data_IF_274583346032
#
_entry.id   IF_274583346032
#
_cell.length_a   1.000
_cell.length_b   1.000
_cell.length_c   1.000
_cell.angle_alpha   90.00
_cell.angle_beta   90.00
_cell.angle_gamma   90.00
#
_symmetry.space_group_name_H-M   'P 1'
#
loop_
_entity.id
_entity.type
_entity.pdbx_description
1 polymer ?
#
# COMPACT_ATOMS: atom_id res chain seq x y z
N UNK A 1 15.93 -23.49 5.91
CA UNK A 1 14.51 -23.03 6.34
C UNK A 1 13.01 -23.60 5.76
N UNK A 2 12.19 -24.16 6.83
CA UNK A 2 11.25 -24.05 6.47
C UNK A 2 9.96 -23.21 6.17
N UNK A 3 9.47 -23.52 4.40
CA UNK A 3 8.86 -22.61 3.90
C UNK A 3 7.36 -22.19 4.92
N UNK A 4 7.77 -21.45 5.96
CA UNK A 4 6.47 -21.06 6.86
C UNK A 4 5.59 -19.85 6.45
N UNK A 5 5.03 -19.49 6.07
CA UNK A 5 3.81 -18.38 5.65
C UNK A 5 4.30 -17.16 6.82
N UNK A 6 4.71 -16.42 6.89
CA UNK A 6 5.25 -15.46 7.97
C UNK A 6 3.88 -14.52 8.03
N UNK A 7 3.13 -14.07 6.95
CA UNK A 7 2.28 -12.94 7.27
C UNK A 7 0.89 -13.48 6.50
N UNK A 8 -0.28 -13.29 6.52
CA UNK A 8 -1.22 -13.28 5.67
C UNK A 8 -1.57 -12.35 4.64
N UNK A 9 -2.09 -12.70 3.29
CA UNK A 9 -2.27 -12.01 2.18
C UNK A 9 -2.93 -10.43 2.94
N UNK A 10 -4.29 -11.15 2.97
CA UNK A 10 -4.86 -9.61 3.62
C UNK A 10 -3.82 -8.85 4.76
N UNK A 11 -3.03 -9.33 5.53
CA UNK A 11 -1.87 -8.40 5.92
C UNK A 11 -1.34 -7.61 5.44
N UNK A 12 -0.73 -8.11 4.16
CA UNK A 12 0.51 -7.51 3.36
C UNK A 12 -0.58 -6.79 2.19
N UNK A 13 -1.83 -6.36 2.16
CA UNK A 13 -2.58 -6.05 1.30
C UNK A 13 -2.69 -4.63 2.26
N UNK A 14 -3.03 -4.71 3.65
CA UNK A 14 -3.74 -3.61 4.03
C UNK A 14 -2.10 -2.91 4.57
N UNK A 15 -0.70 -3.75 4.99
CA UNK A 15 0.10 -3.10 5.13
C UNK A 15 0.99 -2.56 3.54
N UNK A 16 0.17 -2.57 2.42
CA UNK A 16 0.60 -1.75 1.11
C UNK A 16 -0.43 -0.84 1.28
N UNK A 17 -1.80 -1.23 1.91
CA UNK A 17 -3.00 0.33 1.66
C UNK A 17 -2.03 1.36 2.49
N UNK A 18 -1.62 1.05 3.59
CA UNK A 18 -1.04 1.84 4.82
C UNK A 18 0.18 2.33 4.22
N UNK A 19 1.29 1.96 3.42
CA UNK A 19 2.40 2.89 2.53
C UNK A 19 1.83 4.07 2.09
N UNK A 20 0.23 3.45 1.00
CA UNK A 20 0.28 4.45 -0.44
C UNK A 20 -1.10 5.34 0.73
N UNK A 21 -1.30 5.20 1.67
CA UNK A 21 -2.54 6.41 2.35
C UNK A 21 -1.53 7.22 3.53
N UNK A 22 -0.71 6.43 4.41
CA UNK A 22 -0.21 7.04 4.83
C UNK A 22 0.97 8.81 4.75
N UNK A 23 1.62 8.74 3.77
CA UNK A 23 2.70 9.98 3.17
C UNK A 23 1.15 11.31 2.80
N UNK A 24 0.70 10.19 1.63
CA UNK A 24 -0.44 11.05 0.56
C UNK A 24 -1.25 11.79 1.60
N UNK A 25 -2.21 11.29 2.25
CA UNK A 25 -2.61 11.74 3.39
C UNK A 25 -2.51 13.33 3.68
N UNK A 26 -1.13 13.46 4.07
CA UNK A 26 -0.82 14.67 5.21
C UNK A 26 -0.35 15.80 4.22
N UNK A 27 0.16 15.52 2.90
CA UNK A 27 1.10 16.52 2.14
C UNK A 27 0.77 17.27 0.83
N UNK A 28 0.80 16.24 0.20
CA UNK A 28 0.35 16.44 -1.40
C UNK A 28 -1.21 17.18 -1.48
N UNK A 29 -2.18 16.49 -0.84
CA UNK A 29 -3.47 16.99 -1.58
C UNK A 29 -3.91 18.61 -1.66
N UNK A 30 -2.86 19.60 -1.20
CA UNK A 30 -3.10 21.13 -0.88
C UNK A 30 -2.51 21.06 -2.69
N UNK A 31 -1.65 20.50 -3.27
CA UNK A 31 -1.30 20.83 -4.28
C UNK A 31 -2.27 20.45 -5.60
N UNK A 32 -2.34 19.21 -5.60
CA UNK A 32 -3.43 18.30 -6.13
C UNK A 32 -4.74 19.24 -5.95
N UNK A 33 -5.43 19.78 -4.92
CA UNK A 33 -6.65 20.88 -4.97
C UNK A 33 -6.12 21.90 -5.94
N UNK A 34 -4.99 22.66 -5.56
CA UNK A 34 -4.44 24.02 -6.22
C UNK A 34 -4.63 23.89 -7.47
N UNK A 35 -3.67 22.76 -8.09
CA UNK A 35 -3.34 22.66 -10.14
C UNK A 35 -5.13 21.79 -10.22
N UNK A 36 -5.66 20.73 -9.98
CA UNK A 36 -6.77 20.25 -10.05
C UNK A 36 -7.91 21.09 -9.88
N UNK A 37 -7.95 21.95 -9.17
CA UNK A 37 -9.38 22.24 -8.68
C UNK A 37 -10.14 20.99 -8.41
N UNK A 38 -12.14 21.63 -8.98
CA UNK A 38 -13.11 20.23 -8.91
C UNK A 38 -12.34 19.33 -9.68
N UNK A 39 -11.54 19.16 -10.21
CA UNK A 39 -11.64 17.80 -10.51
C UNK A 39 -9.52 17.16 -10.31
N UNK A 40 -9.57 17.58 -8.68
CA UNK A 40 -8.28 17.11 -8.00
C UNK A 40 -8.10 15.31 -7.95
N UNK A 41 -10.04 15.13 -7.58
CA UNK A 41 -10.56 13.73 -7.20
C UNK A 41 -9.71 12.74 -7.74
N UNK A 42 -9.65 12.74 -9.40
CA UNK A 42 -8.75 12.36 -10.22
C UNK A 42 -7.32 11.77 -9.95
N UNK A 43 -6.76 12.32 -9.03
CA UNK A 43 -5.45 12.72 -9.17
C UNK A 43 -4.18 11.86 -9.04
N UNK A 44 -5.51 9.79 -9.02
CA UNK A 44 -4.87 9.22 -8.22
C UNK A 44 -4.72 7.91 -9.44
N UNK A 45 -5.29 8.02 -10.23
CA UNK A 45 -5.72 7.33 -11.37
C UNK A 45 -4.56 6.56 -12.46
N UNK A 46 -3.76 7.23 -12.53
CA UNK A 46 -1.92 7.13 -13.04
C UNK A 46 -1.34 6.48 -12.32
N UNK A 47 -1.14 6.82 -11.32
CA UNK A 47 -0.02 6.13 -9.79
C UNK A 47 -1.32 4.84 -9.90
N UNK A 48 -1.94 4.86 -9.98
CA UNK A 48 -2.78 3.14 -9.48
C UNK A 48 -2.48 2.37 -10.84
N UNK A 49 -2.82 3.12 -12.23
CA UNK A 49 -2.16 1.78 -12.86
C UNK A 49 -0.38 1.29 -13.00
N UNK A 50 0.51 2.28 -12.39
CA UNK A 50 1.92 2.08 -11.93
C UNK A 50 1.86 0.99 -11.06
N UNK A 51 0.89 1.05 -9.82
CA UNK A 51 0.82 -0.13 -8.90
C UNK A 51 0.63 -1.45 -9.08
N UNK A 52 -0.25 -1.53 -10.25
CA UNK A 52 -0.45 -2.66 -11.15
C UNK A 52 0.28 -3.45 -11.47
N UNK A 53 1.25 -2.53 -12.38
CA UNK A 53 2.05 -3.03 -13.01
C UNK A 53 3.45 -3.64 -12.13
N UNK A 54 3.52 -2.78 -11.24
CA UNK A 54 4.33 -3.45 -10.00
C UNK A 54 3.79 -4.53 -9.07
N UNK A 55 2.33 -4.76 -9.05
CA UNK A 55 1.93 -5.67 -8.46
C UNK A 55 2.19 -6.61 -9.11
N UNK A 56 2.34 -6.98 -11.07
CA UNK A 56 2.12 -7.86 -11.75
C UNK A 56 3.47 -8.41 -11.78
N UNK A 57 5.18 -7.68 -12.09
CA UNK A 57 6.18 -7.48 -12.08
C UNK A 57 6.44 -8.50 -10.52
N UNK A 58 6.23 -8.02 -9.41
CA UNK A 58 6.43 -8.45 -8.44
C UNK A 58 5.72 -9.86 -8.05
N UNK A 59 4.44 -10.07 -9.01
CA UNK A 59 4.45 -11.49 -9.12
C UNK A 59 4.83 -12.37 -9.71
N UNK A 60 5.37 -11.72 -11.19
CA UNK A 60 6.58 -12.37 -11.62
C UNK A 60 7.60 -12.99 -11.13
N UNK A 61 8.57 -12.12 -10.29
CA UNK A 61 9.56 -11.90 -9.46
C UNK A 61 9.43 -13.50 -8.14
N UNK A 62 8.26 -13.46 -7.71
CA UNK A 62 7.91 -14.23 -6.53
C UNK A 62 8.12 -15.39 -7.63
N UNK A 63 7.32 -16.11 -8.25
CA UNK A 63 7.09 -17.11 -8.99
C UNK A 63 8.60 -17.59 -9.66
N UNK A 64 9.20 -16.70 -9.80
CA UNK A 64 10.89 -17.36 -10.61
C UNK A 64 12.00 -17.57 -9.37
N UNK A 65 11.97 -16.43 -8.43
CA UNK A 65 12.58 -16.58 -7.11
C UNK A 65 11.80 -16.51 -5.92
N UNK A 66 11.74 -17.75 -6.02
CA UNK A 66 10.77 -17.94 -4.49
C UNK A 66 11.63 -17.77 -3.21
N UNK A 67 11.15 -17.53 -2.00
CA UNK A 67 11.95 -17.06 -0.94
C UNK A 67 13.16 -16.15 -0.71
N UNK A 68 12.76 -15.17 -2.08
CA UNK A 68 14.12 -14.35 -2.14
C UNK A 68 13.17 -12.73 -1.79
N UNK A 69 14.13 -12.00 -1.57
CA UNK A 69 14.08 -10.46 -1.40
C UNK A 69 14.28 -9.53 -2.58
N UNK A 70 13.75 -8.27 -3.02
CA UNK A 70 14.29 -7.46 -4.18
C UNK A 70 15.74 -7.84 -4.03
N UNK A 71 16.49 -7.36 -3.22
CA UNK A 71 18.07 -6.65 -3.13
C UNK A 71 18.78 -8.16 -3.16
N UNK A 72 18.10 -9.20 -2.92
CA UNK A 72 19.07 -10.78 -3.46
C UNK A 72 18.55 -10.65 -4.89
N UNK A 73 17.14 -10.59 -5.54
CA UNK A 73 16.60 -10.85 -6.78
C UNK A 73 17.47 -9.55 -7.39
N UNK A 74 17.69 -8.35 -7.48
CA UNK A 74 18.71 -7.95 -8.08
C UNK A 74 20.27 -8.67 -8.07
N UNK A 75 20.80 -8.79 -7.09
CA UNK A 75 21.77 -9.70 -7.22
C UNK A 75 22.46 -11.07 -8.21
N UNK A 76 21.15 -11.63 -8.19
CA UNK A 76 20.86 -12.61 -8.93
C UNK A 76 20.72 -12.36 -10.10
N UNK A 77 19.94 -11.61 -10.73
CA UNK A 77 19.40 -10.89 -12.00
C UNK A 77 20.55 -10.63 -12.54
N UNK A 78 21.06 -9.17 -11.83
CA UNK A 78 22.03 -8.40 -13.08
C UNK A 78 23.36 -8.77 -12.50
N UNK A 79 23.99 -9.99 -11.92
CA UNK A 79 25.12 -9.80 -11.15
C UNK A 79 25.68 -9.24 -9.87
N UNK A 80 26.75 -9.53 -9.55
CA UNK A 80 27.44 -9.11 -8.43
C UNK A 80 27.92 -7.39 -8.23
N UNK A 81 28.19 -7.01 -9.58
CA UNK A 81 28.84 -5.36 -9.83
C UNK A 81 27.30 -4.56 -9.69
N UNK A 82 26.51 -4.64 -10.75
CA UNK A 82 25.70 -4.19 -11.63
C UNK A 82 24.34 -4.43 -10.37
N UNK A 83 23.78 -5.64 -9.79
CA UNK A 83 22.82 -5.94 -9.00
C UNK A 83 23.29 -5.29 -7.55
N UNK A 84 24.96 -4.75 -7.19
CA UNK A 84 25.03 -3.68 -5.91
C UNK A 84 25.19 -2.14 -5.99
N UNK A 85 25.12 -2.21 -6.91
CA UNK A 85 24.67 -0.94 -7.84
C UNK A 85 23.37 -0.32 -8.13
N UNK A 86 22.53 -1.38 -8.35
CA UNK A 86 21.18 -1.02 -8.16
C UNK A 86 20.53 -1.17 -7.00
N UNK A 87 21.43 -1.85 -5.85
CA UNK A 87 20.96 -1.91 -4.38
C UNK A 87 21.26 -0.60 -3.87
N UNK A 88 22.28 -0.19 -3.95
CA UNK A 88 22.53 1.62 -3.44
C UNK A 88 21.69 2.34 -4.31
N UNK A 89 21.39 2.41 -4.89
CA UNK A 89 20.57 3.13 -5.74
C UNK A 89 18.91 2.86 -4.53
N UNK A 90 18.75 1.47 -4.50
CA UNK A 90 17.41 2.04 -3.97
C UNK A 90 17.73 1.79 -2.26
N UNK A 91 18.81 1.54 -1.78
CA UNK A 91 18.55 2.25 -0.68
C UNK A 91 18.60 3.28 -0.51
N UNK A 92 19.73 4.25 -1.25
CA UNK A 92 19.27 5.36 -1.36
C UNK A 92 17.89 6.71 -1.19
N UNK A 93 17.34 5.54 -1.98
CA UNK A 93 15.80 6.20 -2.39
C UNK A 93 14.78 5.91 -0.92
N UNK A 94 15.32 4.65 -0.36
CA UNK A 94 15.00 4.28 1.07
C UNK A 94 14.84 5.64 2.06
N UNK A 95 16.19 5.58 1.80
CA UNK A 95 16.67 6.60 2.90
C UNK A 95 15.88 7.94 2.90
N UNK A 96 15.54 8.43 1.92
CA UNK A 96 15.16 9.85 0.92
C UNK A 96 13.51 9.52 1.62
N UNK A 97 13.29 8.51 1.21
CA UNK A 97 11.46 8.43 1.55
C UNK A 97 11.67 8.60 3.12
N UNK A 98 12.18 7.71 4.01
CA UNK A 98 12.21 7.67 4.97
C UNK A 98 12.48 8.83 6.07
N UNK A 99 13.39 9.72 5.24
CA UNK A 99 13.55 11.41 6.24
C UNK A 99 12.34 11.86 5.49
N UNK A 100 12.05 12.24 3.82
CA UNK A 100 10.78 12.66 4.12
C UNK A 100 9.78 12.38 5.27
N UNK A 101 8.92 11.43 5.38
CA UNK A 101 8.11 11.07 5.91
C UNK A 101 8.20 11.44 7.32
N UNK A 102 9.44 11.08 7.97
CA UNK A 102 9.75 11.25 9.40
C UNK A 102 9.53 12.85 9.44
N UNK A 103 10.17 13.68 8.63
CA UNK A 103 10.01 15.50 8.24
C UNK A 103 8.20 15.90 8.15
N UNK A 104 8.21 14.99 7.43
CA UNK A 104 6.30 15.92 7.09
C UNK A 104 5.32 15.10 8.63
N UNK A 105 5.48 14.09 9.04
CA UNK A 105 4.78 13.25 10.15
C UNK A 105 5.66 14.19 11.34
N UNK A 106 6.65 14.67 11.38
CA UNK A 106 7.17 15.54 13.11
C UNK A 106 6.91 16.64 12.78
N UNK A 107 6.73 17.30 11.21
CA UNK A 107 5.94 18.79 11.46
C UNK A 107 4.31 18.96 11.18
N UNK A 108 3.80 18.11 10.90
CA UNK A 108 2.52 17.72 11.09
C UNK A 108 2.06 18.12 12.75
N UNK A 109 2.70 16.68 13.34
CA UNK A 109 2.45 16.87 15.37
C UNK A 109 2.85 18.09 15.37
N UNK A 110 4.06 18.62 15.55
CA UNK A 110 4.29 20.01 15.99
C UNK A 110 3.65 21.38 15.71
N UNK A 111 2.92 21.19 14.19
CA UNK A 111 2.36 22.32 13.38
C UNK A 111 0.35 21.99 14.52
N UNK A 112 0.03 21.04 14.47
CA UNK A 112 -1.31 20.65 14.88
C UNK A 112 -1.56 19.91 16.05
N UNK A 113 -0.79 19.41 16.54
CA UNK A 113 -1.20 18.82 18.23
C UNK A 113 0.26 19.36 19.25
N UNK A 114 1.34 19.30 18.79
CA UNK A 114 2.25 19.88 20.21
C UNK A 114 2.97 21.25 19.35
N UNK A 115 1.92 22.34 19.13
CA UNK A 115 3.14 23.74 18.59
C UNK A 115 4.21 24.16 19.78
N UNK A 116 4.09 23.84 21.12
CA UNK A 116 4.90 24.14 22.33
C UNK A 116 6.34 23.14 22.45
N UNK A 117 6.18 22.44 21.57
CA UNK A 117 7.30 20.98 21.47
C UNK A 117 8.28 21.18 20.73
N UNK A 118 9.65 21.47 20.90
CA UNK A 118 10.38 21.56 19.71
C UNK A 118 10.63 20.73 18.83
N UNK A 119 10.43 20.58 17.35
CA UNK A 119 10.28 19.92 16.03
C UNK A 119 10.82 19.03 16.55
N UNK A 120 12.85 19.10 17.06
CA UNK A 120 13.76 17.82 17.14
C UNK A 120 13.10 16.88 18.22
N UNK A 121 12.23 17.00 19.23
CA UNK A 121 11.81 16.34 20.28
C UNK A 121 10.88 15.46 19.94
N UNK A 122 9.84 15.26 19.18
CA UNK A 122 9.15 15.31 18.43
C UNK A 122 9.86 14.47 17.10
N UNK A 123 10.65 14.45 16.76
CA UNK A 123 11.46 13.04 15.67
C UNK A 123 12.12 12.69 16.34
N UNK A 124 12.86 12.70 17.79
CA UNK A 124 13.28 11.69 18.22
C UNK A 124 12.45 10.73 19.12
N UNK A 125 11.22 11.10 19.11
CA UNK A 125 10.11 10.25 19.69
C UNK A 125 10.08 9.18 18.43
N UNK A 126 9.19 9.92 17.64
CA UNK A 126 9.42 8.78 16.14
C UNK A 126 10.41 8.14 16.08
N UNK A 127 12.15 8.50 16.10
CA UNK A 127 12.76 7.67 15.56
C UNK A 127 13.68 6.37 17.41
N UNK A 128 12.92 6.69 18.12
CA UNK A 128 12.96 5.82 19.12
C UNK A 128 11.83 4.64 19.08
N UNK A 129 10.66 5.05 18.40
CA UNK A 129 9.90 4.13 17.96
C UNK A 129 10.31 3.21 17.02
N UNK A 130 11.36 3.89 15.85
CA UNK A 130 11.85 3.12 15.39
C UNK A 130 12.67 2.06 15.45
N UNK A 131 13.75 2.51 16.31
CA UNK A 131 14.48 1.96 17.02
C UNK A 131 14.12 0.60 17.71
N UNK A 132 12.87 1.03 18.58
CA UNK A 132 12.10 -0.33 19.49
C UNK A 132 11.39 -1.27 18.41
N UNK A 133 11.18 -0.90 17.53
CA UNK A 133 10.33 -2.13 16.40
C UNK A 133 11.58 -2.13 15.08
N UNK A 134 12.96 -2.48 14.88
CA UNK A 134 13.95 -2.10 14.35
C UNK A 134 14.51 -3.53 14.26
N UNK A 135 13.91 -4.39 15.79
CA UNK A 135 14.40 -5.91 15.84
C UNK A 135 13.63 -6.54 16.02
N UNK A 136 12.42 -6.21 15.34
CA UNK A 136 10.82 -6.74 14.85
C UNK A 136 11.07 -7.60 13.92
N UNK A 137 10.20 -8.76 13.73
CA UNK A 137 10.06 -9.26 12.08
C UNK A 137 8.40 -8.48 11.81
N UNK A 138 8.38 -8.16 10.88
CA UNK A 138 7.01 -7.79 9.81
C UNK A 138 6.04 -8.52 10.58
N UNK A 139 5.51 -9.63 10.81
CA UNK A 139 5.08 -9.96 11.41
C UNK A 139 3.91 -9.15 12.98
N UNK A 140 5.10 -8.99 13.47
CA UNK A 140 4.32 -8.02 14.39
C UNK A 140 3.61 -6.60 14.16
N UNK A 141 4.44 -5.79 13.09
CA UNK A 141 3.81 -4.92 12.17
C UNK A 141 2.52 -5.47 11.51
N UNK A 142 2.55 -6.46 10.96
CA UNK A 142 1.24 -6.80 10.26
C UNK A 142 0.29 -6.49 11.29
N UNK A 143 0.42 -7.60 12.47
CA UNK A 143 -0.89 -7.57 13.62
C UNK A 143 -1.21 -6.37 14.14
N UNK A 144 -0.23 -5.47 13.93
CA UNK A 144 -0.41 -3.63 14.76
C UNK A 144 -1.34 -3.13 13.82
N UNK A 145 -1.33 -3.62 12.52
CA UNK A 145 -1.79 -2.77 11.28
C UNK A 145 -3.18 -3.89 10.56
N UNK A 146 -3.36 -4.57 10.96
CA UNK A 146 -4.55 -5.57 11.22
C UNK A 146 -5.19 -5.03 12.33
N UNK A 147 -4.50 -4.34 13.20
CA UNK A 147 -5.71 -4.01 14.47
C UNK A 147 -6.48 -2.36 13.60
N UNK A 148 -5.24 -1.96 13.39
CA UNK A 148 -5.74 -0.14 13.16
C UNK A 148 -6.52 -0.20 11.69
N UNK A 149 -5.95 -0.66 11.07
CA UNK A 149 -6.23 -0.57 9.20
C UNK A 149 -7.65 -0.67 9.06
N UNK A 150 -8.29 -2.16 9.68
CA UNK A 150 -9.96 -1.81 9.16
C UNK A 150 -10.28 -0.88 10.34
N UNK A 151 -10.24 -0.36 11.34
CA UNK A 151 -10.92 0.78 11.73
C UNK A 151 -10.69 2.20 11.14
N UNK A 152 -9.69 2.34 10.50
CA UNK A 152 -9.05 3.29 9.30
C UNK A 152 -9.78 3.44 8.17
N UNK A 153 -10.35 2.27 7.72
CA UNK A 153 -11.18 1.92 6.17
C UNK A 153 -12.45 2.35 7.36
N UNK A 154 -13.23 1.82 8.16
CA UNK A 154 -14.26 2.26 8.88
C UNK A 154 -14.43 3.72 8.87
N UNK A 155 -13.83 4.40 9.78
CA UNK A 155 -13.81 5.74 9.64
C UNK A 155 -14.11 6.34 8.40
N UNK A 156 -13.01 6.44 7.95
CA UNK A 156 -13.13 6.92 6.05
C UNK A 156 -14.13 6.89 5.05
N UNK A 157 -14.73 5.72 5.70
CA UNK A 157 -16.26 5.59 4.80
C UNK A 157 -17.41 6.07 5.78
N UNK A 158 -17.25 6.24 6.49
CA UNK A 158 -18.14 7.27 7.74
C UNK A 158 -18.08 8.59 7.24
N UNK A 159 -16.55 9.21 6.96
CA UNK A 159 -16.68 10.59 7.21
C UNK A 159 -17.56 11.10 6.43
N UNK A 160 -18.02 10.52 5.01
CA UNK A 160 -18.73 11.23 4.29
C UNK A 160 -20.37 11.32 5.06
N UNK A 161 -21.07 10.47 5.91
CA UNK A 161 -22.19 10.63 6.74
C UNK A 161 -21.78 11.95 7.92
N UNK A 162 -20.72 11.43 8.43
CA UNK A 162 -20.60 12.87 9.50
C UNK A 162 -20.08 14.11 8.93
N UNK A 163 -20.18 14.41 7.88
CA UNK A 163 -19.92 15.72 7.20
C UNK A 163 -21.28 15.47 6.13
N UNK A 164 -22.14 14.98 6.65
CA UNK A 164 -23.43 15.61 5.42
C UNK A 164 -24.06 16.67 5.30
N UNK A 165 -24.21 17.13 6.42
CA UNK A 165 -24.65 18.77 6.62
C UNK A 165 -24.04 19.80 6.46
N UNK A 166 -22.38 19.86 6.16
CA UNK A 166 -21.63 20.67 5.62
C UNK A 166 -21.19 20.15 4.14
N UNK A 167 -21.74 19.33 3.29
CA UNK A 167 -21.61 19.27 2.02
C UNK A 167 -22.56 19.39 1.14
N UNK A 168 -21.84 20.66 0.45
CA UNK A 168 -22.30 21.39 -0.71
C UNK A 168 -21.95 20.74 -2.27
N UNK A 169 -22.60 19.86 -2.68
CA UNK A 169 -22.62 19.37 -4.14
C UNK A 169 -22.76 20.32 -5.52
N UNK A 170 -22.69 21.92 -4.64
CA UNK A 170 -22.49 22.41 -6.13
C UNK A 170 -21.04 23.07 -6.14
N UNK A 171 -20.10 22.90 -4.88
CA UNK A 171 -18.79 23.27 -5.21
C UNK A 171 -17.66 22.09 -5.74
N UNK A 172 -18.19 20.64 -6.42
CA UNK A 172 -17.78 19.79 -6.88
C UNK A 172 -18.06 20.49 -8.67
N UNK A 173 -18.56 21.17 -8.92
CA UNK A 173 -19.05 21.29 -10.17
C UNK A 173 -18.14 22.61 -10.42
N UNK A 174 -17.50 22.30 -12.15
CA UNK A 174 -18.07 21.31 -12.69
C UNK A 174 -17.10 20.59 -12.41
N UNK A 175 -17.58 19.11 -13.07
CA UNK A 175 -16.69 18.48 -12.69
C UNK A 175 -16.09 17.88 -14.75
N UNK A 176 -14.85 17.52 -14.12
CA UNK A 176 -13.98 16.69 -15.52
C UNK A 176 -13.80 18.23 -16.73
N UNK A 177 -13.55 19.40 -16.30
CA UNK A 177 -13.65 20.68 -17.21
C UNK A 177 -12.37 21.25 -17.40
N UNK A 178 -11.65 20.41 -16.78
CA UNK A 178 -9.90 20.80 -16.37
C UNK A 178 -9.07 20.48 -17.48
N UNK A 179 -8.54 21.00 -18.41
CA UNK A 179 -7.74 20.40 -19.37
C UNK A 179 -6.72 19.51 -19.34
N UNK A 180 -6.51 18.80 -20.32
CA UNK A 180 -5.35 17.28 -19.73
C UNK A 180 -4.47 17.82 -19.71
N UNK A 181 -3.79 18.72 -19.93
CA UNK A 181 -2.87 19.05 -18.67
C UNK A 181 -2.54 19.26 -17.74
N UNK A 182 -3.63 19.59 -16.76
CA UNK A 182 -3.95 20.09 -15.75
C UNK A 182 -3.87 18.39 -14.84
N UNK A 183 -4.71 17.83 -15.75
CA UNK A 183 -5.14 16.55 -14.99
C UNK A 183 -3.93 15.70 -15.25
N UNK A 184 -3.37 15.47 -16.23
CA UNK A 184 -2.06 14.77 -16.17
C UNK A 184 -0.85 15.55 -14.86
N UNK A 185 -1.06 16.72 -15.00
CA UNK A 185 0.23 17.22 -13.86
C UNK A 185 0.07 16.79 -12.71
N UNK A 186 -1.73 16.86 -12.19
CA UNK A 186 -1.70 15.83 -10.33
C UNK A 186 -1.33 14.47 -10.43
N UNK A 187 -1.78 14.15 -11.69
CA UNK A 187 -1.33 12.58 -11.79
C UNK A 187 -0.08 12.61 -11.70
N UNK A 188 0.81 13.32 -12.45
CA UNK A 188 2.29 12.95 -12.05
C UNK A 188 2.89 12.93 -11.36
N UNK A 189 2.29 14.18 -10.50
CA UNK A 189 3.01 14.48 -8.90
C UNK A 189 2.82 13.39 -7.77
N UNK A 190 1.59 13.06 -8.21
CA UNK A 190 1.59 11.93 -6.87
C UNK A 190 1.83 10.36 -7.53
N UNK A 191 2.64 10.11 -8.76
CA UNK A 191 3.64 9.36 -8.85
C UNK A 191 4.79 8.89 -7.69
N UNK A 192 5.20 9.93 -7.20
CA UNK A 192 6.54 10.14 -6.35
C UNK A 192 5.93 9.38 -5.39
N UNK A 193 4.86 9.49 -4.18
CA UNK A 193 4.16 9.17 -3.60
C UNK A 193 4.01 7.73 -3.33
N UNK A 194 3.18 7.32 -4.46
CA UNK A 194 2.62 5.83 -4.99
C UNK A 194 3.97 5.23 -5.41
N UNK A 195 5.17 5.91 -5.53
CA UNK A 195 6.33 5.05 -5.92
C UNK A 195 6.68 4.06 -4.83
N UNK A 196 6.48 4.38 -3.33
CA UNK A 196 6.76 4.01 -2.26
C UNK A 196 6.46 2.54 -2.37
N UNK A 197 5.49 2.34 -2.92
CA UNK A 197 5.01 0.56 -3.32
C UNK A 197 6.04 -0.17 -3.56
N UNK A 198 7.18 0.43 -4.27
CA UNK A 198 8.80 -0.70 -4.20
C UNK A 198 8.87 -0.85 -3.36
N UNK A 199 8.91 -0.81 -1.82
CA UNK A 199 9.02 -0.91 -0.57
C UNK A 199 8.69 -1.98 -0.17
N UNK A 200 7.52 -2.65 -0.86
CA UNK A 200 7.21 -3.94 -0.43
C UNK A 200 7.97 -5.00 -1.34
N UNK A 201 8.84 -5.00 -1.98
CA UNK A 201 9.74 -5.45 -2.90
C UNK A 201 10.79 -6.09 -1.84
N UNK A 202 11.08 -5.58 -0.58
CA UNK A 202 11.78 -5.89 0.16
C UNK A 202 11.17 -7.17 1.25
N UNK A 203 9.80 -7.39 1.14
CA UNK A 203 9.13 -8.72 2.14
C UNK A 203 8.37 -9.38 0.97
N UNK A 204 9.10 -9.71 -0.40
CA UNK A 204 8.35 -10.49 -1.67
C UNK A 204 8.62 -12.36 -0.78
N UNK A 205 9.69 -12.47 0.44
CA UNK A 205 9.93 -13.89 0.22
C UNK A 205 8.72 -14.15 1.27
N UNK A 206 8.36 -13.39 2.17
CA UNK A 206 7.04 -13.34 3.34
C UNK A 206 5.67 -13.97 3.02
N UNK A 207 5.11 -14.02 1.71
CA UNK A 207 3.94 -14.57 1.68
C UNK A 207 4.20 -15.69 0.63
N UNK A 208 3.20 -16.80 0.46
CA UNK A 208 3.64 -18.03 0.05
C UNK A 208 2.34 -17.63 -1.49
N UNK A 209 3.42 -17.63 -2.83
CA UNK A 209 2.79 -17.93 -3.67
C UNK A 209 2.52 -16.46 -4.64
N UNK A 210 3.00 -16.41 -5.74
CA UNK A 210 2.86 -15.21 -6.69
C UNK A 210 1.48 -15.04 -7.35
N UNK A 211 0.62 -15.54 -6.90
CA UNK A 211 -0.66 -14.94 -7.22
C UNK A 211 -1.21 -13.83 -6.10
N UNK A 212 -0.80 -14.53 -4.52
CA UNK A 212 -1.12 -14.04 -4.02
C UNK A 212 -0.42 -12.11 -3.43
N UNK A 213 0.83 -12.43 -3.38
CA UNK A 213 1.95 -11.20 -3.44
C UNK A 213 1.10 -10.51 -4.89
N UNK A 214 1.10 -11.16 -5.91
CA UNK A 214 0.27 -9.81 -7.03
C UNK A 214 -1.34 -9.59 -6.32
N UNK A 215 -2.18 -10.26 -6.30
CA UNK A 215 -3.43 -9.58 -5.80
C UNK A 215 -3.22 -8.77 -4.75
N UNK A 216 -2.54 -9.26 -3.61
CA UNK A 216 -2.41 -8.15 -2.16
C UNK A 216 -2.28 -6.77 -2.38
N UNK A 217 -1.18 -7.24 -3.15
CA UNK A 217 -0.40 -5.85 -3.81
C UNK A 217 -1.31 -4.42 -4.54
N UNK A 218 -2.33 -5.70 -6.05
CA UNK A 218 -3.29 -4.50 -6.59
C UNK A 218 -4.76 -4.25 -5.52
N UNK A 219 -5.38 -5.05 -4.21
CA UNK A 219 -6.04 -5.04 -3.58
C UNK A 219 -5.79 -3.63 -2.31
N UNK A 220 -4.64 -3.48 -2.18
CA UNK A 220 -3.82 -2.92 -1.16
C UNK A 220 -4.72 -1.40 -2.04
N UNK A 221 -3.23 -1.28 -3.26
CA UNK A 221 -3.35 -0.55 -4.32
C UNK A 221 -5.03 0.10 -4.54
N UNK A 222 -5.86 -0.57 -4.86
CA UNK A 222 -7.10 -0.44 -5.19
C UNK A 222 -7.87 0.49 -4.11
N UNK A 223 -7.59 0.09 -2.78
CA UNK A 223 -8.04 0.20 -1.34
C UNK A 223 -7.94 1.67 -0.93
N UNK A 224 -6.39 1.65 -1.02
CA UNK A 224 -6.00 3.42 -0.94
C UNK A 224 -5.99 4.37 -2.07
N UNK A 225 -6.25 4.04 -3.43
CA UNK A 225 -6.69 4.88 -4.31
C UNK A 225 -7.77 5.61 -4.34
N UNK A 226 -8.98 4.38 -3.57
CA UNK A 226 -10.33 4.52 -3.16
C UNK A 226 -10.54 5.63 -2.04
N UNK A 227 -9.53 5.70 -1.03
CA UNK A 227 -9.53 5.96 0.18
C UNK A 227 -9.11 7.90 0.26
N UNK A 228 -8.02 7.68 -0.62
CA UNK A 228 -7.34 8.84 -0.86
C UNK A 228 -8.22 10.14 -2.04
N UNK A 229 -8.85 9.26 -2.55
CA UNK A 229 -10.21 10.35 -3.87
C UNK A 229 -10.89 10.51 -3.24
N UNK A 230 -11.61 9.32 -1.95
CA UNK A 230 -12.61 9.98 -1.27
C UNK A 230 -12.40 11.36 -0.67
N UNK A 231 -10.94 11.23 0.31
CA UNK A 231 -10.92 12.61 1.11
C UNK A 231 -10.73 13.71 0.32
N UNK A 232 -9.90 13.75 -1.04
CA UNK A 232 -9.98 14.99 -1.69
C UNK A 232 -11.59 15.23 -2.65
N UNK A 233 -12.16 14.40 -2.50
CA UNK A 233 -13.64 14.97 -2.71
C UNK A 233 -14.66 15.48 -1.79
N UNK A 234 -14.34 14.99 -0.79
CA UNK A 234 -15.11 15.48 0.65
C UNK A 234 -14.37 16.78 0.69
N UNK A 235 -12.90 17.29 0.42
CA UNK A 235 -12.12 18.52 0.67
C UNK A 235 -13.38 19.18 -0.22
N UNK A 236 -12.99 18.98 -1.61
CA UNK A 236 -13.88 19.89 -2.31
C UNK A 236 -15.36 20.55 -2.08
N UNK A 237 -15.85 19.18 -1.65
CA UNK A 237 -17.44 19.37 -1.56
C UNK A 237 -18.12 19.93 -0.56
N UNK A 238 -16.89 19.82 0.74
CA UNK A 238 -17.08 20.31 1.97
C UNK A 238 -16.82 21.82 1.94
N UNK A 239 -15.29 21.93 1.43
CA UNK A 239 -14.54 23.26 1.54
C UNK A 239 -14.26 24.27 0.50
N UNK A 240 -14.85 23.84 -0.63
CA UNK A 240 -14.76 24.39 -2.23
C UNK A 240 -13.14 23.86 -2.47
N UNK A 241 -12.58 24.19 -4.01
CA UNK A 241 -11.26 24.05 -4.34
C UNK A 241 -10.78 25.08 -4.06
N UNK A 242 -10.97 26.17 -3.30
CA UNK A 242 -10.02 27.74 -3.21
C UNK A 242 -9.41 27.38 -1.47
N UNK A 243 -10.28 26.60 -1.34
CA UNK A 243 -9.85 26.61 0.17
C UNK A 243 -8.38 26.13 0.61
N UNK A 244 -8.59 25.05 0.28
CA UNK A 244 -7.66 23.38 0.57
C UNK A 244 -6.52 23.64 -0.36
N UNK A 245 -6.93 24.22 -1.50
CA UNK A 245 -5.52 24.99 -2.35
C UNK A 245 -4.55 25.35 -1.90
N UNK A 246 -4.69 26.13 -0.52
CA UNK A 246 -4.09 27.37 0.63
C UNK A 246 -4.24 26.77 2.12
N UNK A 247 -4.09 25.44 2.41
CA UNK A 247 -4.46 25.19 3.51
C UNK A 247 -3.06 24.05 3.46
N UNK A 248 -1.81 24.36 4.73
CA UNK A 248 -0.91 23.40 4.75
C UNK A 248 -1.57 22.07 5.09
N UNK A 249 -2.79 21.44 5.90
CA UNK A 249 -2.93 20.42 6.15
C UNK A 249 -4.32 19.94 5.61
N UNK A 250 -5.03 20.42 4.23
CA UNK A 250 -6.19 20.61 4.06
C UNK A 250 -7.48 19.16 4.59
N UNK A 251 -6.26 18.10 4.45
CA UNK A 251 -7.39 17.15 5.23
C UNK A 251 -7.88 17.23 6.66
N UNK A 252 -6.57 17.49 7.50
CA UNK A 252 -6.95 17.95 9.12
C UNK A 252 -8.26 19.24 8.90
N UNK A 253 -7.80 20.31 8.22
CA UNK A 253 -9.18 21.12 8.30
C UNK A 253 -10.58 20.43 8.07
N UNK A 254 -10.63 19.63 6.67
CA UNK A 254 -11.72 19.35 6.55
C UNK A 254 -12.30 18.28 7.84
N UNK A 255 -11.46 17.38 8.64
CA UNK A 255 -11.51 16.97 9.96
C UNK A 255 -12.62 17.60 10.65
N UNK A 256 -12.24 18.82 10.86
CA UNK A 256 -12.30 19.59 12.02
C UNK A 256 -13.78 19.96 11.32
N UNK A 257 -14.50 20.10 10.34
CA UNK A 257 -15.44 20.55 9.98
C UNK A 257 -16.79 19.42 10.72
N UNK A 258 -16.28 18.91 11.53
CA UNK A 258 -17.02 17.18 11.67
C UNK A 258 -17.74 17.91 12.84
N UNK A 259 -19.26 17.90 12.68
CA UNK A 259 -20.00 18.69 13.67
C UNK A 259 -21.08 17.59 14.04
N UNK A 260 -21.42 17.31 14.58
CA UNK A 260 -21.86 16.15 15.24
C UNK A 260 -23.30 16.57 15.86
N UNK A 261 -22.74 17.23 16.99
CA UNK A 261 -23.26 17.25 18.35
C UNK A 261 -22.65 18.25 19.41
N UNK A 262 -23.16 19.49 20.06
CA UNK A 262 -22.04 19.92 21.09
C UNK A 262 -21.22 19.38 22.16
N UNK A 263 -21.51 17.66 22.41
CA UNK A 263 -20.84 17.50 23.13
C UNK A 263 -19.27 16.44 22.51
N UNK A 264 -19.52 16.47 21.13
CA UNK A 264 -18.60 16.05 20.28
C UNK A 264 -17.53 16.66 19.50
N UNK A 265 -17.12 17.73 20.12
CA UNK A 265 -16.39 19.03 19.19
C UNK A 265 -15.02 18.68 19.16
N UNK A 266 -14.39 17.62 19.29
CA UNK A 266 -13.21 16.76 19.22
C UNK A 266 -12.99 15.50 18.22
N UNK A 267 -13.80 15.45 17.45
CA UNK A 267 -13.51 14.24 16.53
C UNK A 267 -12.46 13.91 15.78
N UNK A 268 -11.56 14.71 15.29
CA UNK A 268 -10.12 15.16 14.90
C UNK A 268 -9.32 14.48 15.95
N UNK A 269 -9.22 14.40 17.02
CA UNK A 269 -8.42 13.79 17.93
C UNK A 269 -9.12 11.64 17.73
N UNK A 270 -10.19 11.93 17.53
CA UNK A 270 -10.70 10.23 17.47
C UNK A 270 -9.66 9.74 16.19
N UNK A 271 -9.89 10.50 15.50
CA UNK A 271 -10.00 9.64 13.77
C UNK A 271 -8.33 10.14 13.43
N UNK A 272 -7.76 10.96 14.20
CA UNK A 272 -6.19 11.24 14.55
C UNK A 272 -5.65 10.09 15.06
N UNK A 273 -6.43 9.37 16.47
CA UNK A 273 -6.08 8.35 17.26
C UNK A 273 -5.66 7.11 16.30
N UNK A 274 -6.64 6.91 15.72
CA UNK A 274 -7.12 5.59 14.30
C UNK A 274 -5.85 5.83 13.73
N UNK A 275 -5.36 7.09 12.93
CA UNK A 275 -4.82 7.39 11.68
C UNK A 275 -3.17 7.43 11.96
N UNK A 276 -2.41 8.17 13.09
CA UNK A 276 -1.55 8.08 13.34
C UNK A 276 -0.63 6.28 13.61
N UNK A 277 -1.36 5.40 14.47
CA UNK A 277 -1.05 4.35 14.14
C UNK A 277 -0.43 3.63 12.54
N UNK A 278 -1.24 3.58 11.84
CA UNK A 278 -1.33 3.16 10.64
C UNK A 278 -0.31 4.25 9.90
N UNK A 279 -0.16 5.19 9.82
CA UNK A 279 0.58 5.89 9.18
C UNK A 279 2.41 5.75 10.02
N UNK A 280 2.37 5.43 11.35
CA UNK A 280 3.62 5.03 11.76
C UNK A 280 3.92 3.58 11.51
N UNK A 281 2.87 2.49 11.17
CA UNK A 281 3.28 1.15 10.27
C UNK A 281 3.93 1.66 9.37
N UNK A 282 3.35 2.37 8.49
CA UNK A 282 3.84 2.91 6.90
C UNK A 282 5.48 2.97 7.13
N UNK A 283 5.75 4.33 7.80
CA UNK A 283 6.71 4.76 7.56
C UNK A 283 8.30 3.53 8.61
N UNK A 284 7.47 2.67 9.62
CA UNK A 284 8.35 1.20 10.16
C UNK A 284 8.64 0.51 9.06
N UNK A 285 7.44 0.28 7.74
CA UNK A 285 7.86 -0.69 6.94
C UNK A 285 8.86 -0.29 5.88
N UNK A 286 8.71 1.07 5.48
CA UNK A 286 10.32 1.44 4.89
C UNK A 286 11.16 1.58 5.69
N UNK A 287 11.90 1.49 7.44
CA UNK A 287 12.61 1.36 7.61
C UNK A 287 13.12 0.01 8.28
N UNK A 288 12.46 -1.11 8.41
CA UNK A 288 12.01 -2.52 8.47
C UNK A 288 13.18 -2.48 6.74
N UNK A 289 12.32 -2.42 5.37
CA UNK A 289 12.93 -2.29 4.39
C UNK A 289 14.66 -1.53 3.87
N UNK A 290 14.41 -0.97 4.92
CA UNK A 290 16.14 -0.02 4.83
C UNK A 290 17.34 -1.42 5.16
N UNK A 291 16.55 -1.11 6.62
CA UNK A 291 17.66 -2.54 7.51
C UNK A 291 17.92 -3.85 6.56
N UNK A 292 16.72 -4.26 5.99
CA UNK A 292 16.77 -5.88 5.06
C UNK A 292 17.78 -5.21 3.65
N UNK A 293 17.80 -4.29 3.34
CA UNK A 293 18.60 -3.79 2.28
C UNK A 293 20.29 -3.63 2.80
N UNK A 294 20.58 -2.80 3.90
CA UNK A 294 21.61 -2.65 4.45
C UNK A 294 22.66 -4.12 4.51
N UNK A 295 21.39 -5.17 5.14
CA UNK A 295 22.22 -6.05 5.70
C UNK A 295 22.37 -7.47 4.79
N UNK A 296 21.90 -7.09 3.72
CA UNK A 296 22.15 -7.57 2.40
C UNK A 296 23.22 -7.30 1.60
N UNK A 297 23.65 -5.69 1.70
CA UNK A 297 25.01 -5.54 1.44
C UNK A 297 26.29 -5.98 2.09
N UNK A 298 26.18 -5.59 3.98
CA UNK A 298 26.96 -6.13 4.00
C UNK A 298 27.18 -7.41 4.60
N UNK A 299 26.23 -8.16 3.80
CA UNK A 299 26.22 -9.70 4.32
C UNK A 299 26.04 -9.93 5.60
N UNK A 300 25.93 -9.20 6.83
CA UNK A 300 25.83 -9.60 8.04
C UNK A 300 24.13 -9.84 8.23
N UNK A 301 23.60 -10.79 8.83
CA UNK A 301 22.11 -10.93 9.56
C UNK A 301 21.83 -10.44 11.02
N UNK A 302 22.66 -9.82 11.37
CA UNK A 302 21.80 -9.38 12.67
C UNK A 302 21.74 -7.76 13.24
N UNK A 303 20.22 -7.93 12.45
CA UNK A 303 19.50 -6.59 12.36
C UNK A 303 19.60 -5.98 13.80
N UNK A 304 20.04 -6.78 14.77
CA UNK A 304 20.09 -5.59 16.44
C UNK A 304 21.34 -5.20 16.49
N UNK A 305 22.62 -5.25 15.71
CA UNK A 305 23.86 -4.42 15.93
C UNK A 305 23.73 -3.13 15.10
N UNK A 306 22.88 -3.29 13.86
CA UNK A 306 22.79 -2.27 12.69
C UNK A 306 21.88 -1.32 13.00
N UNK A 307 21.02 -1.65 13.66
CA UNK A 307 19.36 -0.69 13.91
C UNK A 307 19.98 0.50 14.75
N UNK A 308 20.35 0.34 15.84
CA UNK A 308 20.65 1.36 16.71
C UNK A 308 21.80 2.73 15.80
N UNK A 309 22.45 2.19 15.06
CA UNK A 309 23.29 3.15 14.17
C UNK A 309 22.47 3.73 12.75
N UNK A 310 21.75 2.71 12.12
CA UNK A 310 21.12 3.45 11.42
C UNK A 310 19.60 4.74 11.80
N UNK A 311 19.13 4.17 12.65
CA UNK A 311 18.41 5.56 13.39
C UNK A 311 18.73 6.26 13.79
N UNK A 312 19.67 6.40 14.43
CA UNK A 312 20.37 7.68 15.11
C UNK A 312 21.39 8.27 13.94
N UNK A 313 21.46 7.99 12.58
CA UNK A 313 21.74 8.52 11.46
C UNK A 313 20.62 9.17 10.81
N UNK A 314 19.50 8.49 10.90
CA UNK A 314 17.97 8.68 10.53
C UNK A 314 17.71 9.73 11.22
N UNK A 315 17.51 9.97 12.26
CA UNK A 315 17.36 10.63 13.54
C UNK A 315 18.59 12.24 12.79
N UNK A 316 19.84 12.26 12.61
CA UNK A 316 20.64 13.06 12.40
C UNK A 316 20.35 13.57 10.95
N UNK A 317 19.88 13.00 10.21
CA UNK A 317 19.63 13.45 8.31
C UNK A 317 17.88 14.19 8.47
N UNK A 318 17.35 13.63 9.50
CA UNK A 318 15.93 14.11 9.45
C UNK A 318 15.39 15.65 10.04
N UNK A 319 16.65 15.79 11.24
CA UNK A 319 16.67 16.96 11.56
C UNK A 319 17.66 18.20 10.79
N UNK A 320 18.77 17.71 9.92
CA UNK A 320 19.38 18.43 9.24
C UNK A 320 18.80 18.97 7.90
N UNK A 321 17.65 17.75 7.26
CA UNK A 321 17.48 17.45 5.51
C UNK A 321 16.19 18.97 5.48
N UNK A 322 15.36 19.08 6.61
CA UNK A 322 14.41 20.49 6.03
C UNK A 322 14.38 21.38 6.94
N UNK A 323 14.26 22.45 7.04
CA UNK A 323 14.34 23.84 8.00
C UNK A 323 12.53 23.73 7.78
N UNK A 324 12.00 23.92 6.71
CA UNK A 324 10.85 24.38 6.59
C UNK A 324 9.67 23.38 6.73
N UNK A 325 8.41 23.19 6.48
CA UNK A 325 7.33 22.32 5.89
C UNK A 325 7.21 22.30 4.60
N UNK A 326 7.38 23.43 3.68
CA UNK A 326 7.39 23.72 2.15
C UNK A 326 8.51 23.31 1.94
N UNK A 327 9.51 23.52 2.30
CA UNK A 327 10.83 22.29 2.08
C UNK A 327 10.78 20.65 2.10
N UNK A 328 9.73 20.57 2.84
CA UNK A 328 9.41 18.83 2.85
C UNK A 328 8.60 18.49 1.79
N UNK A 329 7.84 19.35 1.47
CA UNK A 329 6.39 19.59 0.65
C UNK A 329 7.20 19.50 -0.62
N UNK A 330 7.75 20.30 -1.14
CA UNK A 330 8.15 20.48 -2.29
C UNK A 330 9.14 19.24 -2.82
N UNK A 331 10.33 18.93 -1.86
CA UNK A 331 10.74 17.81 -2.15
C UNK A 331 9.76 16.55 -2.64
N UNK A 332 8.87 16.62 -1.79
CA UNK A 332 7.67 15.03 -1.78
C UNK A 332 6.45 15.47 -3.48
N UNK A 333 6.71 16.50 -3.38
CA UNK A 333 5.79 16.89 -4.70
C UNK A 333 6.29 17.35 -5.84
N UNK A 334 7.66 17.06 -5.89
CA UNK A 334 8.83 17.82 -7.21
C UNK A 334 9.72 17.08 -7.23
N UNK A 335 10.36 16.65 -6.47
CA UNK A 335 11.79 16.15 -6.55
C UNK A 335 11.17 14.30 -6.74
N UNK A 336 10.86 14.09 -5.82
CA UNK A 336 10.20 12.51 -5.71
C UNK A 336 9.69 11.94 -6.60
N UNK A 337 8.72 12.46 -7.63
CA UNK A 337 8.31 11.96 -8.66
C UNK A 337 9.39 11.80 -9.81
N UNK A 338 10.48 13.03 -9.33
CA UNK A 338 11.73 13.07 -10.95
C UNK A 338 12.67 11.88 -10.64
N UNK A 339 12.94 11.50 -9.10
CA UNK A 339 13.75 10.35 -9.01
C UNK A 339 12.84 9.12 -9.29
N UNK A 340 11.38 9.30 -8.77
CA UNK A 340 11.25 7.92 -9.23
C UNK A 340 11.02 7.11 -10.58
N UNK A 341 10.44 8.63 -11.22
CA UNK A 341 10.78 7.93 -12.61
C UNK A 341 11.63 7.70 -13.79
N UNK A 342 12.87 8.45 -13.04
CA UNK A 342 14.31 8.62 -13.43
C UNK A 342 14.95 6.89 -13.51
N UNK A 343 14.98 5.97 -12.39
CA UNK A 343 15.12 5.07 -11.80
C UNK A 343 13.89 3.84 -12.12
N UNK A 344 13.06 3.63 -11.19
CA UNK A 344 11.96 3.06 -10.68
C UNK A 344 11.68 1.86 -12.40
N UNK A 345 11.04 3.00 -13.27
CA UNK A 345 10.38 2.05 -14.27
C UNK A 345 11.46 1.34 -15.33
N UNK A 346 13.03 2.22 -15.55
CA UNK A 346 14.02 1.38 -15.78
C UNK A 346 14.83 0.40 -15.20
N UNK A 347 14.71 0.21 -13.78
CA UNK A 347 14.85 -0.67 -12.85
C UNK A 347 14.00 -2.10 -13.30
N UNK A 348 12.44 -1.53 -13.60
CA UNK A 348 11.22 -2.79 -13.56
C UNK A 348 11.34 -3.25 -15.17
N UNK A 349 11.69 -2.45 -16.03
CA UNK A 349 11.79 -2.99 -17.77
C UNK A 349 12.62 -4.10 -17.55
N UNK A 350 14.16 -3.82 -16.67
CA UNK A 350 15.39 -4.61 -16.80
C UNK A 350 15.34 -5.48 -15.76
N UNK A 351 14.74 -5.59 -14.83
CA UNK A 351 14.12 -6.68 -13.88
C UNK A 351 13.19 -7.87 -14.61
N UNK A 352 12.36 -6.96 -15.30
CA UNK A 352 11.41 -8.26 -15.77
C UNK A 352 11.98 -8.64 -17.51
N UNK A 353 12.32 -7.75 -17.91
CA UNK A 353 13.33 -8.61 -19.40
C UNK A 353 14.02 -9.67 -18.93
N UNK A 354 15.44 -9.24 -17.61
CA UNK A 354 16.74 -10.42 -17.57
C UNK A 354 16.00 -11.40 -16.54
N UNK A 355 14.93 -11.30 -15.52
CA UNK A 355 14.57 -12.19 -15.16
C UNK A 355 13.67 -13.38 -15.77
N UNK A 356 13.16 -13.11 -17.28
CA UNK A 356 12.84 -14.00 -18.27
C UNK A 356 13.98 -15.05 -18.64
N UNK A 357 15.33 -15.14 -18.70
CA UNK A 357 15.96 -16.05 -18.46
C UNK A 357 16.39 -16.74 -17.68
N UNK A 358 15.85 -16.83 -16.40
CA UNK A 358 15.79 -17.54 -15.52
C UNK A 358 14.63 -18.55 -15.56
N UNK A 359 14.62 -20.14 -15.68
CA UNK A 359 13.90 -20.96 -15.52
C UNK A 359 12.90 -20.97 -14.15
N UNK A 360 11.37 -21.11 -14.35
CA UNK A 360 10.74 -21.10 -13.16
C UNK A 360 11.19 -22.90 -11.73
N UNK A 361 11.75 -22.58 -10.89
CA UNK A 361 11.76 -23.84 -10.27
C UNK A 361 10.67 -24.55 -10.27
N UNK A 362 11.05 -25.69 -10.71
CA UNK A 362 9.76 -26.95 -10.26
C UNK A 362 9.30 -27.23 -9.07
N UNK A 363 8.29 -27.26 -8.50
CA UNK A 363 8.16 -27.93 -6.88
C UNK A 363 8.74 -29.22 -7.07
N UNK A 364 9.41 -29.17 -6.20
CA UNK A 364 10.21 -31.16 -5.46
C UNK A 364 9.22 -31.76 -5.36
N UNK A 365 8.86 -32.72 -6.32
CA UNK A 365 7.32 -33.80 -6.05
C UNK A 365 8.72 -34.84 -5.31
N UNK A 366 8.05 -34.99 -3.56
CA UNK A 366 9.02 -35.60 -2.70
C UNK A 366 8.25 -37.17 -3.56
N UNK A 367 9.26 -37.73 -4.36
CA UNK A 367 9.26 -39.51 -4.00
C UNK A 367 9.45 -39.93 -3.24
N UNK A 368 8.52 -40.33 -2.13
CA UNK A 368 8.75 -41.04 -1.33
C UNK A 368 9.30 -42.13 -1.81
N UNK A 369 10.38 -43.06 -1.12
CA UNK A 369 11.18 -44.38 -1.24
C UNK A 369 10.05 -45.24 -0.80
N UNK A 370 9.52 -46.40 -1.95
CA UNK A 370 8.21 -47.02 -1.43
C UNK A 370 8.76 -48.46 -0.80
N UNK A 371 10.25 -48.25 -0.43
CA UNK A 371 11.02 -49.48 -0.32
C UNK A 371 11.47 -49.32 1.34
N UNK A 372 10.79 -49.06 2.21
CA UNK A 372 11.11 -49.73 3.61
C UNK A 372 9.73 -49.83 4.64
N UNK A 373 8.46 -50.12 4.01
CA UNK A 373 7.72 -50.75 4.88
C UNK A 373 6.85 -52.13 4.37
N UNK A 374 7.94 -53.00 4.62
CA UNK A 374 7.67 -54.40 4.17
C UNK A 374 8.23 -55.51 5.34
N UNK A 375 8.42 -54.65 6.53
CA UNK A 375 8.24 -55.54 7.95
C UNK A 375 8.22 -54.77 9.51
N UNK A 376 6.33 -54.88 9.14
CA UNK A 376 6.00 -55.08 10.72
C UNK A 376 4.42 -54.85 10.48
N UNK A 377 3.74 -55.58 10.87
CA UNK A 377 2.16 -55.25 11.57
C UNK A 377 1.52 -56.60 10.63
N UNK A 378 1.63 -57.96 11.46
CA UNK A 378 0.82 -58.70 11.73
C UNK A 378 0.02 -58.75 13.30
N UNK A 379 -1.06 -59.04 13.42
CA UNK A 379 -1.68 -58.60 15.06
C UNK A 379 -2.15 -57.10 15.13
N UNK A 380 -3.85 -57.04 14.65
CA UNK A 380 -4.17 -56.78 15.28
C UNK A 380 -5.69 -56.55 14.49
N UNK A 381 -6.82 -57.83 14.34
CA UNK A 381 -8.17 -58.10 14.38
C UNK A 381 -8.48 -58.07 15.60
N UNK A 382 -9.44 -56.95 16.24
CA UNK A 382 -10.74 -57.17 16.83
C UNK A 382 -10.73 -55.39 17.51
N UNK A 383 -12.46 -55.33 17.16
CA UNK A 383 -13.13 -54.44 17.69
C UNK A 383 -13.99 -53.53 17.56
N UNK A 384 -15.16 -53.88 16.80
CA UNK A 384 -15.98 -52.87 17.21
C UNK A 384 -16.28 -51.56 16.11
N UNK A 385 -17.33 -52.13 14.77
CA UNK A 385 -18.36 -51.51 15.14
C UNK A 385 -18.65 -50.20 15.63
N UNK A 386 -18.77 -49.25 15.05
CA UNK A 386 -19.95 -48.31 14.99
C UNK A 386 -19.87 -47.13 13.97
N UNK A 387 -21.03 -47.69 12.87
CA UNK A 387 -21.45 -46.71 11.65
C UNK A 387 -21.56 -45.05 12.39
N UNK A 388 -20.96 -44.12 12.52
CA UNK A 388 -21.25 -42.85 12.36
C UNK A 388 -21.13 -42.02 11.20
N UNK A 389 -22.37 -42.00 10.72
CA UNK A 389 -22.87 -41.19 9.28
C UNK A 389 -21.98 -39.61 9.69
N UNK A 390 -21.07 -39.46 8.95
CA UNK A 390 -19.95 -37.91 9.21
C UNK A 390 -21.29 -37.25 7.98
N UNK A 391 -22.20 -35.75 9.17
CA UNK A 391 -22.42 -34.95 8.19
C UNK A 391 -22.13 -34.77 7.32
N UNK A 392 -22.80 -34.23 5.79
CA UNK A 392 -21.92 -33.62 4.97
C UNK A 392 -21.62 -32.56 4.42
N UNK A 393 -20.47 -32.28 4.78
CA UNK A 393 -19.70 -30.31 4.52
C UNK A 393 -21.09 -30.06 3.95
N UNK A 394 -21.31 -28.71 4.31
CA UNK A 394 -22.26 -27.71 3.46
C UNK A 394 -21.69 -27.40 2.05
N UNK A 395 -22.64 -27.67 1.26
CA UNK A 395 -21.55 -27.64 -0.47
C UNK A 395 -21.17 -25.91 0.08
N UNK A 396 -19.80 -26.22 0.07
CA UNK A 396 -18.86 -24.77 -0.43
C UNK A 396 -19.13 -24.37 -1.79
N UNK A 397 -19.85 -23.24 -1.95
CA UNK A 397 -19.90 -22.89 -3.50
C UNK A 397 -18.70 -22.69 -3.75
N UNK A 398 -18.21 -23.21 -5.17
CA UNK A 398 -16.87 -23.15 -5.80
C UNK A 398 -16.75 -21.86 -6.04
N UNK A 399 -15.54 -21.52 -5.67
CA UNK A 399 -15.18 -20.07 -5.54
C UNK A 399 -15.15 -19.72 -7.50
N UNK A 400 -16.23 -18.35 -7.20
CA UNK A 400 -16.13 -18.36 -8.98
C UNK A 400 -15.36 -17.48 -9.43
N UNK A 401 -14.82 -18.30 -11.12
CA UNK A 401 -13.34 -18.59 -11.37
C UNK A 401 -13.24 -17.33 -12.07
N UNK A 402 -13.95 -16.31 -12.17
CA UNK A 402 -13.83 -14.89 -13.21
C UNK A 402 -13.70 -13.79 -12.32
N UNK A 403 -13.49 -13.31 -11.05
CA UNK A 403 -13.35 -12.19 -10.46
C UNK A 403 -11.91 -11.18 -10.82
N UNK A 404 -10.92 -12.15 -11.08
CA UNK A 404 -9.85 -11.10 -12.16
C UNK A 404 -10.38 -10.50 -13.46
N UNK A 405 -11.12 -11.07 -13.83
CA UNK A 405 -11.62 -10.55 -15.70
C UNK A 405 -12.71 -9.20 -15.09
N UNK A 406 -13.82 -9.80 -13.89
CA UNK A 406 -14.66 -8.62 -13.56
C UNK A 406 -13.46 -7.02 -13.21
N UNK A 407 -12.47 -7.35 -12.57
CA UNK A 407 -11.87 -6.67 -12.05
C UNK A 407 -10.97 -5.90 -13.17
N UNK A 408 -10.78 -6.43 -14.03
CA UNK A 408 -9.80 -5.86 -15.55
C UNK A 408 -11.10 -5.02 -16.34
N UNK A 409 -12.21 -5.97 -16.11
CA UNK A 409 -13.21 -5.40 -16.96
C UNK A 409 -13.92 -3.50 -16.20
N UNK A 410 -13.94 -3.79 -15.13
CA UNK A 410 -14.31 -2.73 -13.90
C UNK A 410 -13.63 -1.51 -14.43
N UNK A 411 -11.97 -2.33 -14.26
CA UNK A 411 -10.36 -1.27 -14.79
C UNK A 411 -10.92 -0.43 -16.33
N UNK A 412 -11.51 -1.32 -17.14
CA UNK A 412 -11.05 -0.54 -18.42
C UNK A 412 -12.66 0.47 -18.76
N UNK A 413 -13.45 0.04 -18.13
CA UNK A 413 -14.57 0.76 -17.47
C UNK A 413 -14.35 2.19 -17.33
N UNK A 414 -13.72 2.14 -16.40
CA UNK A 414 -13.01 3.46 -15.50
C UNK A 414 -12.33 4.07 -16.33
N UNK A 415 -11.56 3.19 -16.69
CA UNK A 415 -10.74 4.60 -17.46
C UNK A 415 -10.85 4.74 -18.90
N UNK A 416 -12.02 4.56 -19.12
CA UNK A 416 -13.36 5.16 -21.10
C UNK A 416 -13.73 5.85 -19.80
N UNK A 417 -14.37 6.05 -18.89
CA UNK A 417 -15.45 6.51 -18.51
C UNK A 417 -14.64 8.14 -18.07
N UNK A 418 -13.35 8.34 -17.78
CA UNK A 418 -12.33 9.35 -17.58
C UNK A 418 -12.07 9.97 -18.55
N UNK A 419 -11.76 9.33 -19.66
CA UNK A 419 -10.77 9.66 -21.25
C UNK A 419 -12.38 10.18 -21.86
N UNK A 420 -13.29 9.93 -21.89
CA UNK A 420 -14.54 10.27 -22.67
C UNK A 420 -14.86 11.94 -21.11
N UNK A 421 -15.22 11.73 -20.39
CA UNK A 421 -15.39 12.99 -19.59
C UNK A 421 -14.41 13.84 -20.09
N UNK A 422 -13.25 13.75 -19.67
CA UNK A 422 -12.43 14.41 -19.71
C UNK A 422 -11.95 14.91 -21.81
N UNK A 423 -12.60 14.37 -22.28
CA UNK A 423 -12.60 14.99 -24.17
C UNK A 423 -13.44 15.62 -24.13
N UNK A 424 -14.88 15.60 -23.93
CA UNK A 424 -16.47 16.15 -24.14
C UNK A 424 -16.72 17.04 -22.99
N UNK A 425 -16.22 17.10 -21.38
CA UNK A 425 -16.90 17.42 -20.15
C UNK A 425 -16.42 18.93 -20.41
N UNK A 426 -15.99 19.68 -21.22
CA UNK A 426 -15.59 20.85 -21.36
C UNK A 426 -16.71 21.32 -22.61
N UNK A 427 -17.58 21.08 -22.76
CA UNK A 427 -18.96 21.09 -23.68
C UNK A 427 -20.05 20.81 -23.19
N UNK A 428 -20.09 19.63 -22.80
CA UNK A 428 -21.36 19.21 -22.21
C UNK A 428 -20.84 18.82 -20.04
N UNK A 429 -21.62 19.55 -19.49
CA UNK A 429 -21.22 19.16 -18.26
C UNK A 429 -21.91 18.24 -17.74
N UNK A 430 -23.04 18.05 -17.81
CA UNK A 430 -24.00 17.01 -17.90
C UNK A 430 -22.81 15.63 -18.35
N UNK A 431 -22.48 15.58 -19.01
CA UNK A 431 -21.46 14.18 -19.48
C UNK A 431 -20.29 14.14 -18.46
N UNK A 432 -19.76 15.26 -17.99
CA UNK A 432 -19.03 14.88 -16.80
C UNK A 432 -19.19 14.64 -15.96
N UNK A 433 -20.43 14.79 -15.39
CA UNK A 433 -21.08 14.56 -14.10
C UNK A 433 -21.38 12.74 -13.99
N UNK A 434 -21.62 12.34 -15.09
CA UNK A 434 -22.11 10.72 -15.25
C UNK A 434 -21.00 10.07 -15.60
N UNK A 435 -20.38 10.59 -16.31
CA UNK A 435 -18.44 10.04 -15.98
C UNK A 435 -18.03 9.90 -14.74
N UNK A 436 -18.18 10.93 -14.05
CA UNK A 436 -17.17 10.71 -12.79
C UNK A 436 -18.53 10.02 -11.84
N UNK A 437 -19.86 10.46 -11.87
CA UNK A 437 -20.72 9.07 -10.99
C UNK A 437 -20.24 7.54 -11.54
N UNK A 438 -19.98 7.19 -12.44
CA UNK A 438 -19.45 6.07 -13.46
C UNK A 438 -18.33 5.22 -12.95
N UNK A 439 -17.09 6.32 -12.59
CA UNK A 439 -15.76 6.10 -12.62
C UNK A 439 -15.81 5.73 -10.67
N UNK A 440 -16.60 6.53 -9.86
CA UNK A 440 -16.43 6.37 -8.49
C UNK A 440 -17.69 4.93 -8.25
N UNK A 441 -18.80 4.70 -8.54
CA UNK A 441 -18.97 3.32 -8.54
C UNK A 441 -18.32 2.35 -8.98
N UNK A 442 -17.72 2.27 -10.42
CA UNK A 442 -16.24 1.32 -10.73
C UNK A 442 -15.04 1.83 -9.76
N UNK A 443 -15.46 2.54 -8.87
CA UNK A 443 -13.99 2.20 -8.25
C UNK A 443 -14.28 1.54 -6.75
N UNK A 444 -15.49 1.78 -6.53
CA UNK A 444 -15.90 0.77 -4.95
C UNK A 444 -16.17 -0.35 -5.34
N UNK A 445 -16.55 -1.02 -6.79
CA UNK A 445 -16.81 -2.52 -7.41
C UNK A 445 -15.92 -2.61 -7.66
N UNK A 446 -14.51 -2.36 -8.25
CA UNK A 446 -13.24 -2.50 -8.20
C UNK A 446 -12.52 -3.05 -6.98
N UNK A 447 -13.04 -2.71 -5.47
CA UNK A 447 -12.39 -3.13 -4.61
C UNK A 447 -12.94 -4.01 -3.81
N UNK A 448 -14.37 -4.34 -4.35
CA UNK A 448 -15.43 -5.31 -3.71
C UNK A 448 -14.38 -6.46 -4.72
N UNK A 449 -14.56 -6.13 -6.07
CA UNK A 449 -14.11 -7.51 -6.88
C UNK A 449 -12.73 -8.10 -6.64
N UNK A 450 -11.74 -7.17 -6.14
CA UNK A 450 -10.57 -7.85 -6.09
C UNK A 450 -10.26 -8.47 -4.85
N UNK A 451 -11.39 -8.01 -3.56
CA UNK A 451 -11.60 -8.93 -2.13
C UNK A 451 -12.12 -9.92 -2.56
N UNK A 452 -13.23 -10.41 -3.20
CA UNK A 452 -13.67 -11.25 -3.54
C UNK A 452 -12.75 -12.46 -4.37
N UNK A 453 -11.89 -11.75 -5.23
CA UNK A 453 -10.67 -12.60 -5.75
C UNK A 453 -9.32 -12.91 -4.58
N UNK A 454 -9.32 -11.98 -3.74
CA UNK A 454 -8.01 -12.27 -2.48
C UNK A 454 -8.48 -13.67 -1.87
N UNK A 455 -9.98 -13.22 -1.10
CA UNK A 455 -10.57 -14.54 -0.59
C UNK A 455 -10.83 -15.60 -1.35
N UNK A 456 -11.42 -15.78 -2.68
CA UNK A 456 -11.63 -17.06 -3.31
C UNK A 456 -9.82 -17.48 -3.65
N UNK A 457 -8.93 -17.29 -3.52
CA UNK A 457 -7.43 -17.31 -3.16
C UNK A 457 -7.13 -18.44 -2.32
N UNK A 458 -7.89 -17.41 -0.87
CA UNK A 458 -7.67 -18.26 0.32
C UNK A 458 -8.25 -19.45 0.49
N UNK A 459 -9.48 -19.88 -0.14
CA UNK A 459 -10.43 -20.71 0.20
C UNK A 459 -9.66 -22.02 -0.66
N UNK A 460 -8.70 -21.73 -1.76
CA UNK A 460 -8.52 -22.95 -2.60
C UNK A 460 -7.19 -23.33 -1.62
N UNK A 461 -6.39 -22.54 -1.10
CA UNK A 461 -5.57 -22.83 -0.04
C UNK A 461 -5.73 -23.54 0.99
N UNK A 462 -6.59 -23.46 1.63
CA UNK A 462 -7.17 -24.37 2.78
C UNK A 462 -8.45 -25.43 1.91
N UNK A 463 -7.94 -25.58 0.85
CA UNK A 463 -9.41 -26.72 0.29
C UNK A 463 -8.37 -28.03 -0.58
N UNK A 464 -7.09 -27.56 -0.45
CA UNK A 464 -6.21 -28.47 -0.94
C UNK A 464 -5.53 -29.32 0.04
N UNK A 465 -5.69 -30.89 -0.41
CA UNK A 465 -5.23 -31.93 0.33
C UNK A 465 -3.66 -31.73 1.10
N UNK A 466 -3.27 -31.24 0.82
CA UNK A 466 -1.66 -30.88 1.17
C UNK A 466 -1.60 -30.23 2.72
N UNK A 467 -2.46 -29.37 2.99
CA UNK A 467 -2.76 -28.10 4.06
C UNK A 467 -3.21 -29.43 5.11
N UNK A 468 -3.77 -30.57 5.18
CA UNK A 468 -4.25 -31.32 6.25
C UNK A 468 -3.58 -32.00 7.02
N UNK A 469 -2.26 -32.40 6.61
CA UNK A 469 -1.40 -32.85 7.48
C UNK A 469 -0.24 -32.25 8.36
N UNK A 470 -0.37 -31.22 8.80
CA UNK A 470 0.01 -30.45 9.73
C UNK A 470 -0.68 -29.34 10.42
N UNK A 471 -1.59 -29.53 11.07
CA UNK A 471 -2.23 -28.65 11.88
C UNK A 471 -1.33 -28.98 13.17
#
# INVERSE_FOLDING_TARGET
>A
MDSKQIINYRQFAWLTAAILTGGGLVSIQQILVRVGHSDAWSAYMIPMLYALVVAALFGMLVKRFPNKHIFEINKIVFGSVIGTIANLVLLFHLWLILTRDLSSFGKFVGITLLPNTPGEIIILLLVLLLISFGNTSIEVLARVNDLFFPAFVVITLLTPLALSNEMDLRLVQPILTRSWSSIFSINVLTLGWYGDIFVMGAFLHTLWGSQHVRSAIRHGALLATLMISLFILLEIVVLGSTIPGNLVYPNYSLIQQIHISDFLDRMDLIILSIWFPVTACAVLIIYLAFQIGVASLVSQRDYSTINTPIALLVLITTVLAFKSTTEVFSFGNFSSPVIMLSYQPVLFVMLGLLSLRHPIPQPKTNKQPEDEKASTSKDNEAAQSSKTSKPASPLQPKPFQGWEQWTHLLLTISLAALIIGLWKGNGWASLGLVCGCIYGLCSILLVYTSYMETHSLQQKLTSSPQSTSQQ
#
